data_IF_983462140488
#
_entry.id   IF_983462140488
#
_cell.length_a   1.000
_cell.length_b   1.000
_cell.length_c   1.000
_cell.angle_alpha   90.00
_cell.angle_beta   90.00
_cell.angle_gamma   90.00
#
_symmetry.space_group_name_H-M   'P 1'
#
loop_
_entity.id
_entity.type
_entity.pdbx_description
1 polymer ?
#
# COMPACT_ATOMS: atom_id res chain seq x y z
N UNK A 1 0.13 -0.83 -18.83
CA UNK A 1 -0.09 -1.09 -17.57
C UNK A 1 1.92 -1.46 -17.26
N UNK A 2 1.77 -1.57 -16.04
CA UNK A 2 3.00 -2.22 -15.15
C UNK A 2 3.24 -3.21 -14.51
N UNK A 3 3.40 -4.16 -15.19
CA UNK A 3 3.43 -5.66 -14.09
C UNK A 3 4.74 -6.29 -13.71
N UNK A 4 5.00 -6.62 -12.87
CA UNK A 4 6.35 -6.57 -12.04
C UNK A 4 6.08 -7.59 -11.67
N UNK A 5 6.17 -9.07 -12.24
CA UNK A 5 6.14 -10.43 -11.53
C UNK A 5 7.56 -10.86 -11.18
N UNK A 6 8.23 -10.82 -10.11
CA UNK A 6 9.42 -11.52 -9.54
C UNK A 6 10.70 -10.37 -9.51
N UNK A 7 10.57 -8.88 -10.32
CA UNK A 7 11.33 -8.01 -10.88
C UNK A 7 10.90 -6.71 -9.92
N UNK A 8 10.25 -6.74 -8.90
CA UNK A 8 9.95 -5.70 -8.03
C UNK A 8 10.94 -4.99 -7.48
N UNK A 9 12.53 -5.54 -7.43
CA UNK A 9 13.81 -4.90 -7.34
C UNK A 9 13.99 -4.06 -8.43
N UNK A 10 13.42 -4.09 -9.34
CA UNK A 10 13.62 -3.36 -10.66
C UNK A 10 12.92 -1.28 -10.49
N UNK A 11 12.23 -1.77 -9.50
CA UNK A 11 11.85 0.17 -8.65
C UNK A 11 13.15 0.54 -8.74
N UNK A 12 14.03 0.12 -7.68
CA UNK A 12 14.73 0.73 -7.51
C UNK A 12 16.02 1.53 -8.44
N UNK A 13 15.99 0.97 -9.67
CA UNK A 13 16.68 1.29 -10.65
C UNK A 13 15.86 2.25 -11.86
N UNK A 14 14.33 2.44 -11.56
CA UNK A 14 13.87 3.19 -12.82
C UNK A 14 13.75 4.62 -11.85
N UNK A 15 14.00 5.23 -13.33
CA UNK A 15 13.97 6.91 -13.22
C UNK A 15 12.74 7.66 -13.82
N UNK A 16 11.31 7.38 -13.23
CA UNK A 16 10.30 7.85 -13.72
C UNK A 16 10.11 9.04 -13.58
N UNK A 17 9.71 10.01 -14.53
CA UNK A 17 9.68 11.43 -14.55
C UNK A 17 8.25 11.96 -13.47
N UNK A 18 8.91 13.34 -12.73
CA UNK A 18 8.06 13.19 -11.73
C UNK A 18 6.51 13.83 -12.16
N UNK A 19 6.45 14.01 -13.62
CA UNK A 19 5.38 14.59 -14.10
C UNK A 19 4.37 13.41 -14.83
N UNK A 20 4.85 11.67 -14.67
CA UNK A 20 4.55 10.70 -15.06
C UNK A 20 3.17 10.18 -14.28
N UNK A 21 2.39 10.10 -15.25
CA UNK A 21 0.89 9.55 -14.78
C UNK A 21 0.87 8.04 -15.62
N UNK A 22 1.12 7.03 -14.62
CA UNK A 22 0.09 5.52 -14.50
C UNK A 22 -1.42 5.54 -15.08
N UNK A 23 -1.30 5.41 -16.48
CA UNK A 23 -3.39 5.93 -16.43
C UNK A 23 -3.43 4.72 -16.53
N UNK A 24 -2.72 3.38 -16.43
CA UNK A 24 -3.61 1.90 -16.19
C UNK A 24 -3.55 1.31 -14.95
N UNK A 25 -2.27 0.27 -14.47
CA UNK A 25 -2.23 -0.11 -13.25
C UNK A 25 -0.93 -0.48 -12.98
N UNK A 26 -0.62 0.19 -12.12
CA UNK A 26 1.04 -0.65 -11.14
C UNK A 26 0.40 -1.98 -10.61
N UNK A 27 0.56 -3.12 -11.12
CA UNK A 27 0.61 -4.24 -10.24
C UNK A 27 1.90 -4.50 -9.59
N UNK A 28 2.72 -4.98 -8.69
CA UNK A 28 3.39 -5.67 -7.83
C UNK A 28 2.75 -6.97 -7.27
N UNK A 29 4.09 -7.98 -7.51
CA UNK A 29 3.99 -8.88 -6.97
C UNK A 29 4.90 -9.55 -5.90
N UNK A 30 4.90 -10.35 -4.65
CA UNK A 30 6.17 -10.68 -4.80
C UNK A 30 5.56 -12.07 -3.37
N UNK A 31 5.79 -13.36 -3.92
CA UNK A 31 5.32 -14.15 -3.18
C UNK A 31 6.48 -14.63 -2.24
N UNK A 32 7.57 -13.76 -2.00
CA UNK A 32 8.48 -14.36 -0.62
C UNK A 32 8.89 -13.02 -0.58
N UNK A 33 9.04 -12.61 0.66
CA UNK A 33 10.58 -11.76 1.24
C UNK A 33 11.93 -11.53 0.57
N UNK A 34 12.28 -12.68 0.34
CA UNK A 34 13.20 -12.62 -0.64
C UNK A 34 13.75 -11.66 -1.77
N UNK A 35 12.01 -11.49 -2.80
CA UNK A 35 12.65 -10.53 -3.67
C UNK A 35 11.83 -9.14 -4.12
N UNK A 36 11.98 -9.09 -2.43
CA UNK A 36 11.80 -7.39 -1.71
C UNK A 36 12.50 -7.09 -1.04
N UNK A 37 13.78 -7.98 -0.33
CA UNK A 37 14.90 -7.47 0.63
C UNK A 37 15.56 -6.55 -0.06
N UNK A 38 15.73 -6.00 -1.17
CA UNK A 38 16.58 -5.08 -1.05
C UNK A 38 16.20 -3.76 -1.21
N UNK A 39 14.65 -3.34 -0.96
CA UNK A 39 13.72 -2.87 -1.11
C UNK A 39 13.65 -2.32 0.49
N UNK A 40 13.16 -3.16 0.73
CA UNK A 40 13.02 -3.15 2.51
C UNK A 40 13.92 -2.68 3.13
N UNK A 41 15.36 -2.36 2.88
CA UNK A 41 16.78 -1.63 3.22
C UNK A 41 16.36 -0.73 2.55
N UNK A 42 15.69 0.12 1.99
CA UNK A 42 15.58 1.42 1.31
C UNK A 42 14.59 2.39 2.53
N UNK A 43 15.35 3.53 2.70
CA UNK A 43 14.37 4.99 3.61
C UNK A 43 12.68 4.90 3.15
N UNK A 44 11.79 5.12 4.26
CA UNK A 44 10.53 5.13 3.62
C UNK A 44 10.32 6.39 2.24
N UNK A 45 9.77 6.44 1.87
CA UNK A 45 9.45 7.38 0.98
C UNK A 45 10.44 7.69 -0.22
N UNK A 46 11.39 6.60 -0.28
CA UNK A 46 12.69 6.44 -1.06
C UNK A 46 12.52 6.07 -2.64
N UNK A 47 11.30 5.14 -2.88
CA UNK A 47 10.77 4.87 -4.22
C UNK A 47 9.90 5.94 -5.20
N UNK A 48 10.37 6.84 -6.05
CA UNK A 48 9.06 7.93 -6.60
C UNK A 48 8.87 6.83 -7.58
N UNK A 49 7.17 6.74 -7.22
CA UNK A 49 6.51 5.93 -8.41
C UNK A 49 5.14 7.02 -9.23
N UNK A 50 5.52 8.31 -8.74
CA UNK A 50 4.79 9.51 -9.48
C UNK A 50 3.12 9.08 -9.40
N UNK A 51 2.29 9.91 -10.24
CA UNK A 51 1.01 9.65 -10.09
C UNK A 51 0.66 8.27 -10.58
N UNK A 52 -0.56 7.30 -10.01
CA UNK A 52 -0.79 6.18 -9.84
C UNK A 52 -2.61 5.25 -10.18
N UNK A 53 -2.95 5.60 -11.38
CA UNK A 53 -4.31 5.65 -11.51
C UNK A 53 -4.86 4.07 -10.39
N UNK A 54 -4.73 3.00 -10.88
CA UNK A 54 -4.40 2.08 -10.08
C UNK A 54 -3.57 1.42 -8.92
N UNK A 55 -3.05 1.22 -8.05
CA UNK A 55 -2.52 -0.21 -7.43
C UNK A 55 -2.73 -1.24 -6.96
N UNK A 56 -2.06 -1.87 -7.71
CA UNK A 56 -2.30 -3.52 -7.23
C UNK A 56 -1.23 -4.16 -6.31
N UNK A 57 -1.25 -4.30 -4.69
CA UNK A 57 0.06 -5.33 -4.09
C UNK A 57 -0.83 -6.56 -3.62
N UNK A 58 0.43 -7.62 -4.27
CA UNK A 58 -0.13 -8.85 -3.86
C UNK A 58 1.19 -9.49 -3.32
N UNK A 59 0.69 -10.60 -2.19
CA UNK A 59 1.57 -10.89 -1.74
C UNK A 59 2.93 -10.08 -0.27
N UNK A 60 3.80 -10.27 -0.56
CA UNK A 60 4.80 -10.24 0.75
C UNK A 60 5.60 -8.56 0.35
N UNK A 61 4.92 -8.29 -1.16
CA UNK A 61 5.01 -6.60 -1.51
C UNK A 61 4.41 -5.81 -1.06
N UNK A 62 3.91 -6.38 0.03
CA UNK A 62 2.85 -5.42 0.86
C UNK A 62 3.73 -4.67 1.64
N UNK A 63 4.60 -4.94 2.09
CA UNK A 63 5.75 -4.75 2.69
C UNK A 63 6.25 -3.47 1.96
N UNK A 64 6.37 -3.80 1.14
CA UNK A 64 7.24 -2.40 0.45
C UNK A 64 6.14 -1.19 0.06
N UNK A 65 4.99 -1.11 0.49
CA UNK A 65 4.23 0.42 0.56
C UNK A 65 4.94 1.55 1.43
N UNK A 66 4.85 1.19 2.12
CA UNK A 66 6.10 2.18 3.04
C UNK A 66 7.02 3.39 2.38
N UNK A 67 7.43 2.24 1.39
CA UNK A 67 9.12 2.67 0.69
C UNK A 67 8.79 3.41 -0.59
N UNK A 68 7.05 3.05 -1.43
CA UNK A 68 6.81 3.95 -2.11
C UNK A 68 6.43 5.77 -1.98
N UNK A 69 7.08 6.57 -2.43
CA UNK A 69 6.76 7.80 -3.05
C UNK A 69 5.69 8.33 -4.21
N UNK A 70 4.47 8.69 -3.67
CA UNK A 70 3.47 8.96 -4.79
C UNK A 70 3.38 10.42 -4.62
N UNK A 71 3.28 10.94 -6.02
CA UNK A 71 2.90 12.96 -6.25
C UNK A 71 2.00 13.05 -5.31
N UNK A 72 2.13 14.36 -4.60
CA UNK A 72 1.18 15.47 -3.80
C UNK A 72 -0.64 14.98 -4.07
N UNK A 73 -0.53 15.31 -5.36
CA UNK A 73 -1.60 15.56 -6.02
C UNK A 73 -2.23 13.99 -6.70
N UNK A 74 -1.62 12.68 -6.37
CA UNK A 74 -2.11 11.88 -6.36
C UNK A 74 -3.48 11.48 -6.21
N UNK A 75 -4.09 10.94 -7.25
CA UNK A 75 -5.53 10.35 -7.30
C UNK A 75 -6.00 9.22 -8.15
N UNK A 76 -5.92 8.02 -7.09
CA UNK A 76 -5.95 6.30 -7.25
C UNK A 76 -7.77 6.15 -7.62
N UNK A 77 -8.05 6.08 -8.83
CA UNK A 77 -8.80 5.24 -8.70
C UNK A 77 -9.44 3.67 -7.94
N UNK A 78 -8.42 3.20 -7.83
CA UNK A 78 -8.61 1.83 -7.12
C UNK A 78 -6.88 1.53 -6.29
N UNK A 79 -7.04 1.25 -4.86
CA UNK A 79 -5.73 0.74 -4.45
C UNK A 79 -6.92 -0.42 -3.84
N UNK A 80 -5.57 -1.71 -4.68
CA UNK A 80 -6.19 -3.08 -3.72
C UNK A 80 -4.94 -3.42 -2.98
N UNK A 81 -4.82 -4.26 -1.83
CA UNK A 81 -3.82 -5.10 -1.16
C UNK A 81 -4.50 -6.10 -0.45
N UNK A 82 -4.02 -7.25 -1.17
CA UNK A 82 -3.64 -8.65 -0.87
C UNK A 82 -2.50 -9.41 0.13
N UNK A 83 -2.92 -9.31 1.20
CA UNK A 83 -1.96 -10.43 1.63
C UNK A 83 -1.73 -11.84 1.63
N UNK A 84 -1.38 -12.58 1.05
CA UNK A 84 -1.24 -13.91 0.26
C UNK A 84 -1.22 -14.98 1.74
N UNK A 85 -0.33 -14.66 2.53
CA UNK A 85 0.33 -16.05 3.74
C UNK A 85 -0.15 -15.07 4.96
N UNK A 86 -0.40 -16.18 5.89
CA UNK A 86 -1.17 -16.59 7.02
C UNK A 86 0.06 -16.47 8.23
N UNK A 87 1.01 -16.20 7.79
CA UNK A 87 1.76 -15.96 9.04
C UNK A 87 3.41 -15.19 8.80
N UNK A 88 3.49 -14.36 9.68
CA UNK A 88 4.46 -13.48 10.49
C UNK A 88 5.11 -12.29 9.54
N UNK A 89 4.75 -12.14 8.24
CA UNK A 89 5.51 -11.49 7.07
C UNK A 89 4.90 -9.99 6.74
N UNK A 90 3.66 -9.50 7.54
CA UNK A 90 3.50 -7.96 8.24
C UNK A 90 4.61 -6.86 9.07
N UNK A 91 5.56 -7.21 8.72
CA UNK A 91 7.09 -6.86 9.60
C UNK A 91 7.46 -5.22 9.52
N UNK A 92 7.19 -4.88 8.36
CA UNK A 92 7.86 -3.51 8.17
C UNK A 92 6.28 -2.55 8.01
N UNK A 93 5.39 -2.42 8.19
CA UNK A 93 4.23 -2.22 8.09
C UNK A 93 3.72 -1.75 9.68
N UNK A 94 3.71 -2.97 10.26
CA UNK A 94 3.61 -2.51 11.80
C UNK A 94 4.60 -1.82 12.27
N UNK A 95 5.92 -2.26 11.71
CA UNK A 95 6.88 -0.61 12.76
C UNK A 95 6.53 0.57 12.34
N UNK A 96 5.32 0.96 11.25
CA UNK A 96 5.09 1.92 10.49
C UNK A 96 4.68 3.07 11.69
N UNK A 97 4.56 4.55 12.04
CA UNK A 97 3.38 4.92 12.41
C UNK A 97 2.13 5.13 12.18
N UNK A 98 0.91 5.29 12.90
CA UNK A 98 -0.03 5.41 12.53
C UNK A 98 -0.40 6.66 11.13
N UNK A 99 -0.92 6.89 10.19
CA UNK A 99 -1.21 8.01 8.99
C UNK A 99 0.36 8.29 9.01
N UNK A 100 1.11 7.36 8.58
CA UNK A 100 2.20 7.75 8.55
C UNK A 100 2.61 7.34 6.92
N UNK A 101 1.85 6.53 6.46
CA UNK A 101 2.20 6.10 4.43
C UNK A 101 0.84 7.18 3.72
N UNK A 102 1.59 7.61 3.23
CA UNK A 102 0.73 8.84 1.91
C UNK A 102 0.71 8.15 0.64
N UNK A 103 -0.73 8.18 0.37
CA UNK A 103 -1.45 7.14 -0.82
C UNK A 103 -2.17 8.96 -1.52
N UNK A 104 -2.36 9.52 -0.76
CA UNK A 104 -3.09 10.70 -1.74
C UNK A 104 -4.72 10.30 -1.96
N UNK A 105 -5.30 10.72 -2.92
CA UNK A 105 -6.92 10.24 -2.63
C UNK A 105 -6.99 9.03 -3.01
N UNK A 106 -7.66 8.28 -2.91
CA UNK A 106 -8.39 6.84 -3.44
C UNK A 106 -9.90 6.99 -3.53
N UNK A 107 -10.58 6.63 -4.55
CA UNK A 107 -11.80 5.97 -4.68
C UNK A 107 -12.40 4.73 -3.81
N UNK A 108 -11.76 3.71 -4.19
CA UNK A 108 -12.14 2.56 -3.76
C UNK A 108 -10.59 1.53 -3.17
N UNK A 109 -10.61 1.05 -1.86
CA UNK A 109 -9.75 0.90 -1.34
C UNK A 109 -10.39 -0.82 -1.09
N UNK A 110 -9.40 -1.41 -1.57
CA UNK A 110 -10.10 -3.08 -0.81
C UNK A 110 -8.74 -3.56 -0.07
N UNK A 111 -8.91 -4.14 0.96
CA UNK A 111 -7.86 -4.40 2.16
C UNK A 111 -8.51 -6.19 2.28
N UNK A 112 -7.23 -7.09 1.91
CA UNK A 112 -7.68 -8.38 2.20
C UNK A 112 -6.81 -9.27 3.13
N UNK A 113 -7.14 -9.90 4.04
CA UNK A 113 -6.16 -10.56 5.02
C UNK A 113 -5.55 -9.54 5.56
N UNK A 114 -4.36 -9.75 6.12
CA UNK A 114 -3.47 -9.26 7.06
C UNK A 114 -3.43 -7.87 6.64
N UNK A 115 -3.44 -7.46 5.15
CA UNK A 115 -3.56 -6.31 4.78
C UNK A 115 -4.27 -5.23 5.37
N UNK A 116 -5.41 -5.61 5.95
CA UNK A 116 -6.48 -4.73 6.66
C UNK A 116 -5.91 -3.78 7.93
N UNK A 117 -4.36 -4.76 8.83
CA UNK A 117 -3.86 -4.12 9.40
C UNK A 117 -2.89 -2.40 8.67
N UNK A 118 -2.90 -2.70 7.73
CA UNK A 118 -2.54 -1.32 6.92
C UNK A 118 -3.41 0.08 7.23
N UNK A 119 -4.70 0.02 7.15
CA UNK A 119 -5.74 0.61 7.48
C UNK A 119 -5.02 1.74 8.32
N UNK A 120 -4.97 1.15 9.75
CA UNK A 120 -4.55 2.61 10.67
C UNK A 120 -3.51 3.17 9.94
N UNK A 121 -2.34 2.60 9.29
CA UNK A 121 -1.07 3.34 8.48
C UNK A 121 -1.22 4.50 7.62
N UNK A 122 -2.40 3.84 6.86
CA UNK A 122 -2.77 4.96 5.62
C UNK A 122 -2.84 6.64 5.91
N UNK A 123 -2.48 7.09 5.42
CA UNK A 123 -2.57 8.36 5.18
C UNK A 123 -3.53 9.36 4.13
N UNK A 124 -4.76 9.42 4.34
CA UNK A 124 -5.12 9.47 2.96
C UNK A 124 -5.27 10.70 2.87
N UNK A 125 -5.49 11.68 1.43
CA UNK A 125 -5.62 13.03 1.42
C UNK A 125 -6.99 13.97 2.17
N UNK A 126 -7.06 15.05 3.06
CA UNK A 126 -7.90 15.48 3.11
C UNK A 126 -9.05 15.77 2.92
N UNK A 127 -9.21 16.11 1.74
CA UNK A 127 -10.33 15.80 0.40
C UNK A 127 -11.06 15.21 -0.12
N UNK A 128 -10.35 13.68 0.33
CA UNK A 128 -10.57 12.13 -0.17
C UNK A 128 -12.31 12.19 -0.06
N UNK A 129 -13.27 11.81 -1.02
CA UNK A 129 -14.45 10.99 -0.87
C UNK A 129 -14.10 9.71 -1.28
N UNK A 130 -14.42 9.20 -0.57
CA UNK A 130 -14.50 7.27 -0.79
C UNK A 130 -15.48 6.88 -1.12
N UNK A 131 -15.46 6.09 -2.27
CA UNK A 131 -16.76 5.70 -2.64
C UNK A 131 -16.94 4.21 -2.09
N UNK A 132 -16.05 3.08 -2.63
CA UNK A 132 -15.83 2.15 -1.78
C UNK A 132 -14.97 1.59 -0.93
N UNK A 133 -15.11 1.56 0.63
CA UNK A 133 -14.57 0.61 1.25
C UNK A 133 -14.50 -0.68 1.48
N UNK A 134 -14.02 -1.63 0.83
CA UNK A 134 -13.84 -3.35 1.45
C UNK A 134 -12.52 -3.90 2.18
N UNK A 135 -13.06 -4.45 3.17
CA UNK A 135 -12.18 -4.78 4.28
C UNK A 135 -13.04 -6.85 4.49
N UNK A 136 -11.80 -7.64 3.91
CA UNK A 136 -12.61 -8.87 3.91
C UNK A 136 -11.26 -9.74 4.92
N UNK A 137 -11.79 -10.17 5.89
CA UNK A 137 -10.72 -11.23 7.13
C UNK A 137 -11.51 -12.29 7.18
N UNK A 138 -10.22 -13.15 7.19
CA UNK A 138 -10.70 -14.61 7.96
C UNK A 138 -10.66 -15.52 9.12
N UNK A 139 -9.62 -14.63 9.69
CA UNK A 139 -8.85 -14.99 10.90
C UNK A 139 -9.24 -13.51 12.16
N UNK A 140 -9.50 -13.90 13.15
CA UNK A 140 -9.48 -12.65 14.24
C UNK A 140 -7.72 -11.78 14.00
N UNK A 141 -6.51 -12.70 14.05
CA UNK A 141 -5.84 -11.83 13.92
C UNK A 141 -5.41 -11.23 13.11
N UNK A 142 -5.96 -11.21 11.81
CA UNK A 142 -5.72 -9.95 10.58
C UNK A 142 -6.25 -8.72 10.89
N UNK A 143 -7.27 -8.70 12.43
CA UNK A 143 -7.53 -7.87 12.72
C UNK A 143 -6.99 -6.86 14.06
N UNK A 144 -6.49 -7.53 14.67
CA UNK A 144 -5.79 -7.37 15.68
C UNK A 144 -5.29 -5.94 16.03
N UNK A 145 -4.74 -5.56 15.22
CA UNK A 145 -3.86 -4.21 15.12
C UNK A 145 -5.32 -2.87 14.87
N UNK A 146 -5.99 -3.20 14.17
CA UNK A 146 -6.82 -2.11 13.95
C UNK A 146 -7.69 -2.00 15.36
N UNK A 147 -8.05 -3.46 15.98
CA UNK A 147 -9.13 -3.44 17.20
C UNK A 147 -8.21 -2.52 18.44
N UNK A 148 -7.02 -2.33 18.32
CA UNK A 148 -6.27 -1.89 19.47
C UNK A 148 -6.42 -0.44 19.38
N UNK A 149 -6.48 0.30 17.53
CA UNK A 149 -7.28 1.68 17.62
C UNK A 149 -8.16 2.39 18.92
N UNK A 150 -8.11 3.28 19.05
CA UNK A 150 -9.15 4.17 19.62
C UNK A 150 -10.37 4.29 18.69
N UNK A 151 -11.29 4.26 18.77
CA UNK A 151 -12.99 4.50 18.19
C UNK A 151 -13.06 5.53 17.74
N UNK A 152 -12.99 5.52 16.07
CA UNK A 152 -12.67 6.94 15.20
C UNK A 152 -11.61 7.53 14.65
N UNK A 153 -10.54 6.45 14.99
CA UNK A 153 -9.38 7.10 15.37
C UNK A 153 -8.44 6.81 13.32
N UNK A 154 -9.29 5.98 12.88
CA UNK A 154 -9.35 6.10 11.34
C UNK A 154 -9.69 6.77 10.49
N UNK A 155 -9.09 7.48 9.90
CA UNK A 155 -10.16 8.47 9.00
C UNK A 155 -10.02 7.85 7.23
N UNK A 156 -11.43 7.75 6.58
CA UNK A 156 -11.12 7.03 5.06
C UNK A 156 -11.88 7.71 4.19
N UNK A 157 -11.66 9.44 4.43
CA UNK A 157 -12.48 10.09 3.61
C UNK A 157 -13.38 10.92 4.43
N UNK A 158 -14.26 11.89 3.27
CA UNK A 158 -15.70 12.87 4.02
C UNK A 158 -16.38 11.57 2.99
#
# INVERSE_FOLDING_TARGET
MLELHYTVGILTKLRIHKENVMEEVLELYADKTEHISEILKTENNSIWVGRVKKLNLVGDVVDILPKLDFHEENVMEELLVFYADKTEHISEILKTENNSIWIGKVHRLSLKNNAIQLLPKLRIHEDNVMEELWLNAYEVDQITEILKTENNSVWVGK
#
